data_IF_341364612183
#
_entry.id   IF_341364612183
#
_cell.length_a   1.000
_cell.length_b   1.000
_cell.length_c   1.000
_cell.angle_alpha   90.00
_cell.angle_beta   90.00
_cell.angle_gamma   90.00
#
_symmetry.space_group_name_H-M   'P 1'
#
loop_
_entity.id
_entity.type
_entity.pdbx_description
1 polymer ?
#
# COMPACT_ATOMS: atom_id res chain seq x y z
N UNK A 1 -12.89 -15.04 1.61
CA UNK A 1 -11.44 -14.67 1.39
C UNK A 1 -10.93 -13.47 0.97
N UNK A 2 -10.55 -12.44 1.82
CA UNK A 2 -10.93 -11.17 1.30
C UNK A 2 -8.75 -11.30 0.95
N UNK A 3 -8.12 -11.18 -0.16
CA UNK A 3 -7.08 -11.46 -0.48
C UNK A 3 -6.64 -9.90 -0.40
N UNK A 4 -4.94 -9.33 0.18
CA UNK A 4 -4.40 -8.56 0.04
C UNK A 4 -2.89 -8.72 -0.81
N UNK A 5 -2.78 -7.81 -1.54
CA UNK A 5 -1.31 -7.31 -1.60
C UNK A 5 -0.28 -6.79 -1.34
N UNK A 6 0.81 -6.95 -1.54
CA UNK A 6 1.82 -6.47 -0.57
C UNK A 6 2.87 -5.80 -1.41
N UNK A 7 3.28 -4.37 -0.85
CA UNK A 7 3.92 -3.43 -1.43
C UNK A 7 5.06 -3.66 -0.09
N UNK A 8 6.15 -4.03 -1.06
CA UNK A 8 8.15 -3.91 -0.48
C UNK A 8 8.66 -2.87 -0.46
N UNK A 9 8.74 -1.76 0.49
CA UNK A 9 9.49 -0.34 0.03
C UNK A 9 9.93 0.22 1.00
N UNK A 10 11.18 0.77 1.22
CA UNK A 10 11.79 1.43 2.41
C UNK A 10 11.23 2.68 3.41
N UNK A 11 10.70 2.21 4.44
CA UNK A 11 9.94 3.66 4.97
C UNK A 11 10.40 3.57 6.18
N UNK A 12 10.29 5.49 7.08
CA UNK A 12 11.05 5.77 8.61
C UNK A 12 9.78 5.45 9.12
N UNK A 13 9.47 4.54 10.28
CA UNK A 13 8.45 4.55 11.09
C UNK A 13 8.15 5.57 11.53
N UNK A 14 6.98 6.25 11.50
CA UNK A 14 6.88 7.16 12.37
C UNK A 14 6.72 6.98 14.12
N UNK A 15 7.05 5.82 14.24
CA UNK A 15 6.58 6.02 16.16
C UNK A 15 8.09 5.83 16.46
N UNK A 16 9.11 5.06 15.40
CA UNK A 16 10.71 4.50 16.35
C UNK A 16 11.54 5.86 15.38
N UNK A 17 11.03 6.17 14.38
CA UNK A 17 12.15 6.66 13.55
C UNK A 17 13.10 5.66 12.76
N UNK A 18 12.89 4.64 12.87
CA UNK A 18 13.64 3.77 12.20
C UNK A 18 12.97 3.71 10.45
N UNK A 19 14.19 3.79 9.73
CA UNK A 19 14.06 3.47 8.33
C UNK A 19 14.28 1.54 8.34
N UNK A 20 13.22 1.38 7.39
CA UNK A 20 13.62 -0.09 6.89
C UNK A 20 12.82 -0.76 6.18
N UNK A 21 12.62 -1.79 5.56
CA UNK A 21 11.79 -2.56 4.92
C UNK A 21 10.37 -2.62 5.21
N UNK A 22 9.81 -2.38 4.96
CA UNK A 22 8.43 -2.52 5.18
C UNK A 22 7.65 -3.32 4.13
N UNK A 23 6.61 -3.76 4.88
CA UNK A 23 5.86 -4.56 4.27
C UNK A 23 4.69 -3.80 4.02
N UNK A 24 3.87 -3.32 3.37
CA UNK A 24 2.82 -2.41 2.75
C UNK A 24 1.56 -3.69 2.63
N UNK A 25 0.58 -3.67 3.34
CA UNK A 25 -0.80 -4.24 2.94
C UNK A 25 -1.56 -3.63 2.26
N UNK A 26 -2.01 -3.85 1.69
CA UNK A 26 -3.04 -3.18 0.64
C UNK A 26 -4.20 -4.02 0.19
N UNK A 27 -5.02 -3.43 -0.43
CA UNK A 27 -6.76 -4.05 -0.76
C UNK A 27 -6.58 -3.32 -1.85
N UNK A 28 -6.43 -2.57 -2.75
CA UNK A 28 -6.74 -2.80 -4.40
C UNK A 28 -5.81 -3.52 -5.80
N UNK A 29 -6.09 -3.05 -6.48
CA UNK A 29 -5.85 -3.90 -7.98
C UNK A 29 -6.33 -4.96 -7.90
N UNK A 30 -5.55 -6.23 -8.52
CA UNK A 30 -5.55 -7.57 -8.48
C UNK A 30 -5.65 -7.97 -7.76
N UNK A 31 -6.41 -8.88 -7.11
CA UNK A 31 -6.46 -9.49 -5.51
C UNK A 31 -5.43 -11.15 -5.53
N UNK A 32 -4.54 -11.21 -6.20
CA UNK A 32 -4.01 -12.33 -6.07
C UNK A 32 -2.72 -12.61 -5.30
N UNK A 33 -3.00 -11.91 -3.94
CA UNK A 33 -1.27 -12.03 -3.10
C UNK A 33 -0.46 -11.77 -3.73
N UNK A 34 -0.44 -10.94 -4.89
CA UNK A 34 1.22 -10.53 -5.25
C UNK A 34 2.09 -9.37 -4.33
N UNK A 35 2.89 -9.89 -4.84
CA UNK A 35 4.03 -8.90 -4.20
C UNK A 35 4.85 -7.87 -5.24
N UNK A 36 4.37 -6.56 -4.97
CA UNK A 36 5.08 -5.14 -5.35
C UNK A 36 6.50 -4.18 -5.03
N UNK A 37 6.81 -4.07 -5.58
CA UNK A 37 7.61 -2.75 -5.34
C UNK A 37 7.31 -1.50 -6.08
N UNK A 38 7.77 -0.36 -5.16
CA UNK A 38 7.95 1.09 -6.26
C UNK A 38 8.63 1.02 -7.39
N UNK A 39 7.66 1.32 -8.51
CA UNK A 39 8.05 1.44 -9.69
C UNK A 39 7.46 0.22 -10.59
N UNK A 40 6.91 -0.86 -9.75
CA UNK A 40 6.32 -2.04 -11.05
C UNK A 40 4.46 -1.25 -11.11
N UNK A 41 4.39 -2.02 -12.26
CA UNK A 41 2.99 -2.21 -12.57
C UNK A 41 1.85 -2.19 -12.06
N UNK A 42 0.90 -1.69 -11.55
CA UNK A 42 -0.11 -2.89 -10.98
C UNK A 42 -1.19 -3.10 -11.95
N UNK A 43 -1.21 -4.36 -12.00
CA UNK A 43 -2.79 -4.79 -12.93
C UNK A 43 -3.61 -4.49 -11.66
N UNK A 44 -4.53 -3.91 -12.48
CA UNK A 44 -6.10 -3.91 -12.04
C UNK A 44 -7.26 -4.93 -12.02
N UNK A 45 -6.41 -5.71 -12.83
CA UNK A 45 -7.28 -7.13 -13.05
C UNK A 45 -9.20 -6.33 -13.87
N UNK A 46 -9.48 -7.92 -14.13
CA UNK A 46 -11.18 -7.74 -14.21
C UNK A 46 -12.22 -8.25 -13.52
N UNK A 47 -13.10 -6.66 -13.08
CA UNK A 47 -14.29 -7.12 -12.20
C UNK A 47 -14.29 -7.60 -10.45
N UNK A 48 -15.31 -7.17 -9.66
CA UNK A 48 -15.20 -7.85 -8.54
C UNK A 48 -15.25 -6.74 -7.61
N UNK A 49 -14.99 -7.51 -5.96
CA UNK A 49 -14.71 -6.35 -4.60
C UNK A 49 -13.92 -5.45 -4.64
N UNK A 50 -13.19 -4.70 -5.71
CA UNK A 50 -12.03 -3.96 -5.78
C UNK A 50 -12.54 -2.48 -5.62
N UNK A 51 -11.82 -1.68 -4.69
CA UNK A 51 -11.75 -0.45 -4.87
C UNK A 51 -10.46 0.14 -5.53
N UNK A 52 -10.82 0.90 -7.08
CA UNK A 52 -11.59 1.04 -7.26
C UNK A 52 -12.27 0.17 -8.08
N UNK A 53 -13.20 0.00 -8.43
CA UNK A 53 -14.89 -1.56 -8.44
C UNK A 53 -13.87 -1.25 -10.61
N UNK A 54 -13.30 -0.51 -11.02
CA UNK A 54 -13.14 -0.42 -12.39
C UNK A 54 -11.35 0.35 -12.30
N UNK A 55 -10.65 -0.37 -12.89
CA UNK A 55 -9.31 1.03 -13.37
C UNK A 55 -9.98 2.03 -13.79
N UNK A 56 -9.07 2.90 -13.00
CA UNK A 56 -9.35 4.49 -13.04
C UNK A 56 -9.01 5.29 -14.31
N UNK A 57 -9.73 6.22 -14.96
CA UNK A 57 -9.25 7.07 -16.26
C UNK A 57 -7.63 7.51 -16.16
N UNK A 58 -6.83 7.44 -17.03
CA UNK A 58 -5.18 7.23 -16.75
C UNK A 58 -4.63 6.35 -16.31
N UNK A 59 -5.40 5.64 -15.17
CA UNK A 59 -4.57 4.51 -14.30
C UNK A 59 -3.94 5.08 -12.97
N UNK A 60 -4.52 6.80 -13.14
CA UNK A 60 -4.03 7.11 -11.45
C UNK A 60 -5.37 6.68 -10.48
N UNK A 61 -4.68 6.34 -9.30
CA UNK A 61 -5.32 6.61 -7.81
C UNK A 61 -4.45 6.50 -6.78
N UNK A 62 -5.03 6.89 -5.93
CA UNK A 62 -4.21 7.07 -4.51
C UNK A 62 -5.76 6.22 -3.37
N UNK A 63 -4.55 4.90 -3.10
CA UNK A 63 -5.34 3.93 -2.64
C UNK A 63 -4.23 4.05 -0.59
N UNK A 64 -5.40 3.41 0.16
CA UNK A 64 -4.64 3.24 1.30
C UNK A 64 -3.71 2.06 1.73
N UNK A 65 -2.71 1.95 2.38
CA UNK A 65 -1.86 0.65 2.91
C UNK A 65 -1.82 0.68 4.03
N UNK A 66 -1.68 -0.12 4.56
CA UNK A 66 -1.37 -0.60 6.35
C UNK A 66 -0.33 -1.13 6.37
N UNK A 67 0.68 -1.00 7.71
CA UNK A 67 2.59 -1.34 7.55
C UNK A 67 2.57 -1.44 8.98
N UNK A 68 3.07 -2.59 9.91
CA UNK A 68 3.91 -2.82 10.92
C UNK A 68 5.88 -3.43 10.86
N UNK A 69 5.57 -1.66 11.74
CA UNK A 69 7.19 -1.77 11.87
C UNK A 69 7.44 -2.98 12.78
N UNK A 70 8.60 -3.65 11.80
CA UNK A 70 9.76 -4.51 12.19
C UNK A 70 10.49 -4.83 13.91
N UNK A 71 10.60 -3.38 13.89
CA UNK A 71 11.33 -2.62 15.04
C UNK A 71 10.64 -2.35 16.32
N UNK A 72 10.09 -1.74 16.59
CA UNK A 72 8.94 -1.03 17.22
C UNK A 72 7.55 -1.87 17.42
N UNK A 73 7.01 -2.79 16.75
CA UNK A 73 5.74 -3.49 16.14
C UNK A 73 4.70 -2.87 16.68
N UNK A 74 4.74 -1.39 16.15
CA UNK A 74 3.55 -0.46 16.14
C UNK A 74 3.10 -0.29 14.62
N UNK A 75 2.13 -0.19 14.22
CA UNK A 75 1.69 -0.18 13.09
C UNK A 75 1.67 1.66 12.41
N UNK A 76 1.01 1.38 11.44
CA UNK A 76 0.91 3.14 10.85
C UNK A 76 0.35 2.57 9.55
N UNK A 77 -0.44 3.64 9.04
CA UNK A 77 -0.82 3.62 8.06
C UNK A 77 0.11 4.70 6.91
N UNK A 78 -0.22 4.24 5.11
CA UNK A 78 -0.03 4.64 4.38
C UNK A 78 -0.63 4.97 3.48
N UNK A 79 -0.16 5.93 2.21
CA UNK A 79 -0.93 6.55 1.29
C UNK A 79 0.07 5.71 0.04
N UNK A 80 -0.26 5.09 -0.89
CA UNK A 80 0.31 4.46 -2.00
C UNK A 80 -0.25 5.37 -3.37
N UNK A 81 0.48 6.01 -3.57
CA UNK A 81 -0.01 6.49 -4.73
C UNK A 81 0.37 5.66 -6.49
N UNK A 82 -0.58 5.72 -7.64
CA UNK A 82 -0.27 4.94 -8.63
C UNK A 82 -0.62 6.14 -9.67
N UNK A 83 0.01 6.18 -10.54
CA UNK A 83 -0.04 6.75 -11.15
C UNK A 83 0.80 6.38 -13.00
N UNK A 84 -0.55 6.77 -14.16
CA UNK A 84 -0.58 5.73 -15.38
C UNK A 84 -0.35 3.69 -14.72
N UNK A 85 -0.51 3.76 -13.57
CA UNK A 85 -0.83 2.13 -13.85
C UNK A 85 0.41 1.73 -12.80
N UNK A 86 1.07 2.81 -12.38
CA UNK A 86 2.69 2.23 -11.49
C UNK A 86 2.67 2.45 -10.24
N UNK A 87 2.91 2.18 -9.50
CA UNK A 87 2.88 2.33 -8.23
C UNK A 87 3.94 2.97 -7.73
N UNK A 88 4.06 4.71 -8.15
CA UNK A 88 4.92 5.60 -8.15
C UNK A 88 5.11 6.38 -6.81
N UNK A 89 4.27 6.08 -5.42
CA UNK A 89 5.19 6.93 -4.14
C UNK A 89 4.55 6.04 -2.78
N UNK A 90 4.86 5.96 -1.96
CA UNK A 90 4.37 5.34 -0.25
C UNK A 90 4.57 6.77 0.56
N UNK A 91 3.90 7.13 0.87
CA UNK A 91 4.38 7.89 2.10
C UNK A 91 3.82 7.32 3.16
N UNK A 92 3.62 7.91 4.55
CA UNK A 92 3.32 7.72 5.62
C UNK A 92 2.08 8.47 5.88
N UNK A 93 1.04 7.98 6.09
CA UNK A 93 -0.01 8.96 6.74
C UNK A 93 -0.30 9.24 7.92
N UNK A 94 0.39 10.89 7.95
CA UNK A 94 0.11 10.99 9.54
C UNK A 94 -0.86 11.72 10.15
N UNK A 95 -1.97 11.63 9.76
CA UNK A 95 -3.08 11.95 9.73
C UNK A 95 -4.30 11.18 10.19
N UNK A 96 -3.72 9.28 10.05
CA UNK A 96 -4.16 8.25 11.18
C UNK A 96 -3.50 7.85 11.62
N UNK A 97 -4.01 7.88 13.07
CA UNK A 97 -3.12 6.43 14.06
C UNK A 97 -2.96 5.28 13.74
N UNK A 98 -2.27 4.58 13.66
CA UNK A 98 -2.79 3.06 14.12
C UNK A 98 -3.16 2.79 15.13
N UNK A 99 -3.50 1.73 15.52
CA UNK A 99 -4.60 0.38 16.38
C UNK A 99 -3.17 -0.10 17.08
N UNK A 100 -2.13 -0.31 17.22
CA UNK A 100 -1.14 -0.31 17.98
C UNK A 100 -0.24 0.67 18.50
N UNK A 101 -0.27 1.10 19.67
CA UNK A 101 0.20 1.85 20.11
C UNK A 101 1.29 1.93 20.93
#
# INVERSE_FOLDING_TARGET
MSGYNLLRVSLQCPHCGVESLAEVDFRFGLFEFRDYSVGDRLEWGEEGDRSPRERPEGGNFDGEGYAECAFCKKDFWVTINVRSDVLAEVSVDSSKPGYIR
#
